data_IF_307602489240
#
_entry.id   IF_307602489240
#
_cell.length_a   1.000
_cell.length_b   1.000
_cell.length_c   1.000
_cell.angle_alpha   90.00
_cell.angle_beta   90.00
_cell.angle_gamma   90.00
#
_symmetry.space_group_name_H-M   'P 1'
#
loop_
_entity.id
_entity.type
_entity.pdbx_description
1 polymer ?
#
# COMPACT_ATOMS: atom_id res chain seq x y z
N UNK A 1 -17.70 6.41 6.86
CA UNK A 1 -16.57 7.47 6.75
C UNK A 1 -17.47 8.07 5.15
N UNK A 2 -16.63 9.75 5.31
CA UNK A 2 -17.40 9.99 4.09
C UNK A 2 -16.53 9.88 2.93
N UNK A 3 -17.52 9.73 1.37
CA UNK A 3 -16.81 9.95 0.25
C UNK A 3 -16.03 10.37 0.15
N UNK A 4 -14.76 10.16 -0.93
CA UNK A 4 -14.11 10.97 -1.85
C UNK A 4 -14.49 12.49 -2.31
N UNK A 5 -15.39 12.29 -2.94
CA UNK A 5 -16.21 14.01 -3.00
C UNK A 5 -16.70 14.72 -2.08
N UNK A 6 -16.88 14.25 -0.97
CA UNK A 6 -17.68 14.93 0.52
C UNK A 6 -15.53 15.50 1.07
N UNK A 7 -15.00 14.65 1.15
CA UNK A 7 -13.42 15.14 1.17
C UNK A 7 -12.59 16.34 0.12
N UNK A 8 -13.04 16.07 -0.71
CA UNK A 8 -12.56 16.90 -2.04
C UNK A 8 -12.97 18.54 -1.76
N UNK A 9 -14.18 18.54 -0.93
CA UNK A 9 -15.00 19.79 0.02
C UNK A 9 -14.15 20.35 0.78
N UNK A 10 -13.44 19.67 1.90
CA UNK A 10 -13.24 20.13 3.23
C UNK A 10 -11.37 20.05 3.26
N UNK A 11 -11.09 20.40 2.06
CA UNK A 11 -9.54 21.26 2.29
C UNK A 11 -8.11 19.91 2.43
N UNK A 12 -7.93 20.16 3.24
CA UNK A 12 -6.53 18.98 3.89
C UNK A 12 -7.89 17.82 4.56
N UNK A 13 -7.28 16.44 4.28
CA UNK A 13 -7.92 15.47 4.90
C UNK A 13 -6.54 14.47 5.56
N UNK A 14 -6.42 14.04 6.11
CA UNK A 14 -5.51 12.76 7.14
C UNK A 14 -6.36 11.77 7.89
N UNK A 15 -5.71 10.28 7.51
CA UNK A 15 -6.11 9.61 8.50
C UNK A 15 -4.97 8.21 8.37
N UNK A 16 -5.04 7.38 9.67
CA UNK A 16 -4.46 6.62 10.05
C UNK A 16 -5.24 4.94 9.94
N UNK A 17 -5.11 4.24 9.13
CA UNK A 17 -5.99 3.19 9.42
C UNK A 17 -4.87 1.84 9.41
N UNK A 18 -5.69 0.78 9.62
CA UNK A 18 -4.87 -0.82 9.54
C UNK A 18 -5.56 -1.46 8.11
N UNK A 19 -5.00 -2.06 7.38
CA UNK A 19 -5.55 -3.03 6.67
C UNK A 19 -4.66 -4.48 6.84
N UNK A 20 -5.23 -5.70 6.44
CA UNK A 20 -4.74 -6.84 6.31
C UNK A 20 -4.54 -7.03 4.80
N UNK A 21 -3.42 -7.99 4.91
CA UNK A 21 -3.10 -8.47 3.03
C UNK A 21 -3.06 -9.90 3.54
N UNK A 22 -4.12 -10.67 2.81
CA UNK A 22 -4.56 -11.99 2.77
C UNK A 22 -5.09 -12.50 2.24
N UNK A 23 -4.53 -11.61 0.57
CA UNK A 23 -4.79 -12.02 -0.38
C UNK A 23 -3.58 -12.63 -1.47
N UNK A 24 -2.99 -14.19 -1.52
CA UNK A 24 -1.94 -14.11 -2.36
C UNK A 24 -2.05 -13.81 -4.06
N UNK A 25 -1.27 -12.51 -4.55
CA UNK A 25 -1.63 -12.26 -5.73
C UNK A 25 -0.59 -13.14 -6.38
N UNK A 26 0.38 -13.49 -5.74
CA UNK A 26 1.75 -14.48 -6.04
C UNK A 26 2.19 -15.26 -4.66
N UNK A 27 1.86 -16.74 -4.37
CA UNK A 27 2.14 -17.24 -3.40
C UNK A 27 3.66 -16.91 -2.79
N UNK A 28 4.06 -17.17 -1.61
CA UNK A 28 5.26 -17.48 -1.11
C UNK A 28 5.27 -17.95 0.21
N UNK A 29 5.95 -17.38 1.49
CA UNK A 29 6.56 -17.14 2.74
C UNK A 29 5.40 -17.30 3.49
N UNK A 30 4.46 -16.21 3.64
CA UNK A 30 3.26 -16.22 4.69
C UNK A 30 2.17 -15.80 3.97
N UNK A 31 0.80 -16.25 4.93
CA UNK A 31 -0.46 -16.42 4.28
C UNK A 31 -1.13 -14.65 4.82
N UNK A 32 -0.60 -13.90 5.46
CA UNK A 32 -1.03 -12.71 5.68
C UNK A 32 -0.14 -11.55 6.33
N UNK A 33 -0.04 -10.63 6.20
CA UNK A 33 0.38 -9.19 6.41
C UNK A 33 -0.43 -8.36 7.59
N UNK A 34 -0.45 -7.98 8.25
CA UNK A 34 -0.89 -6.83 9.23
C UNK A 34 -0.52 -5.53 9.02
N UNK A 35 -0.59 -4.63 8.38
CA UNK A 35 -0.08 -3.58 8.15
C UNK A 35 -0.83 -1.84 8.52
N UNK A 36 0.06 -1.10 8.80
CA UNK A 36 -0.80 0.39 9.46
C UNK A 36 -0.43 1.35 8.86
N UNK A 37 -1.82 1.98 7.93
CA UNK A 37 -1.05 2.92 7.17
C UNK A 37 -1.45 4.40 7.54
N UNK A 38 -1.14 5.54 6.92
CA UNK A 38 -1.52 6.75 6.82
C UNK A 38 -1.48 7.49 5.57
N UNK A 39 -2.50 8.27 5.44
CA UNK A 39 -2.10 9.36 4.35
C UNK A 39 -2.44 10.93 4.64
N UNK A 40 -1.86 11.72 4.37
CA UNK A 40 -1.93 13.06 4.05
C UNK A 40 -2.39 13.97 3.25
N UNK A 41 -3.67 14.32 2.33
CA UNK A 41 -3.61 15.17 1.52
C UNK A 41 -4.49 16.23 1.64
N UNK A 42 -4.07 17.38 0.96
CA UNK A 42 -4.22 18.63 0.53
C UNK A 42 -4.76 18.80 -1.48
N UNK A 43 -6.23 18.41 -1.24
CA UNK A 43 -7.08 18.33 -2.39
C UNK A 43 -6.68 19.89 -2.98
N UNK A 44 -7.29 21.09 -2.44
CA UNK A 44 -6.73 21.85 -3.31
C UNK A 44 -5.43 22.18 -4.35
N UNK A 45 -4.22 21.36 -3.45
CA UNK A 45 -3.18 22.00 -4.23
C UNK A 45 -2.70 20.47 -4.86
N UNK A 46 -3.90 19.08 -4.62
CA UNK A 46 -4.03 17.92 -5.34
C UNK A 46 -2.37 17.29 -4.78
N UNK A 47 -1.69 17.24 -3.50
CA UNK A 47 -0.42 16.98 -3.30
C UNK A 47 -0.90 16.11 -2.11
N UNK A 48 -0.27 15.55 -1.48
CA UNK A 48 0.44 14.78 -0.47
C UNK A 48 1.06 13.12 -0.31
N UNK A 49 1.61 12.48 0.81
CA UNK A 49 1.63 11.42 1.06
C UNK A 49 0.90 10.58 1.40
N UNK A 50 1.47 8.97 1.36
CA UNK A 50 0.83 7.89 2.58
C UNK A 50 2.06 7.52 3.10
N UNK A 51 1.87 6.85 4.32
CA UNK A 51 3.05 6.25 4.91
C UNK A 51 2.73 4.51 5.39
N UNK A 52 3.58 3.49 4.87
CA UNK A 52 3.19 2.21 5.37
C UNK A 52 3.53 2.38 6.80
N UNK A 53 3.25 2.68 7.99
CA UNK A 53 3.64 2.59 9.32
C UNK A 53 4.21 1.95 9.68
N UNK A 54 3.83 0.38 9.54
CA UNK A 54 3.95 -1.31 10.54
C UNK A 54 3.42 -1.86 9.57
N UNK A 55 4.31 -3.23 9.56
CA UNK A 55 4.13 -4.29 9.30
C UNK A 55 3.94 -5.32 10.45
N UNK A 56 3.15 -6.01 10.52
CA UNK A 56 3.19 -7.01 11.68
C UNK A 56 3.58 -6.55 13.28
N UNK A 57 3.37 -5.55 13.38
CA UNK A 57 3.73 -4.49 14.94
C UNK A 57 5.21 -4.24 14.37
N UNK A 58 5.86 -4.66 13.18
CA UNK A 58 7.11 -3.56 13.59
C UNK A 58 7.37 -2.75 12.42
N UNK A 59 7.64 -0.88 13.44
CA UNK A 59 8.02 0.34 12.96
C UNK A 59 8.99 0.40 11.34
N UNK A 60 8.11 0.83 10.46
CA UNK A 60 8.98 1.33 9.17
C UNK A 60 8.65 2.85 8.76
N UNK A 61 7.90 3.41 8.91
CA UNK A 61 7.44 4.97 8.50
C UNK A 61 8.14 5.34 7.06
N UNK A 62 7.67 3.69 5.67
CA UNK A 62 7.67 4.11 4.65
C UNK A 62 7.05 5.38 3.60
N UNK A 63 7.35 5.88 3.07
CA UNK A 63 6.85 7.47 2.26
C UNK A 63 6.42 6.73 0.95
N UNK A 64 5.14 6.95 0.97
CA UNK A 64 4.52 6.50 -0.23
C UNK A 64 4.44 7.95 -0.98
N UNK A 65 4.58 7.98 -2.07
CA UNK A 65 4.80 9.28 -3.08
C UNK A 65 3.13 9.12 -4.43
N UNK A 66 2.76 10.19 -4.32
CA UNK A 66 1.45 9.73 -5.08
C UNK A 66 2.26 9.73 -6.45
N UNK A 67 0.81 8.84 -6.97
CA UNK A 67 1.38 8.23 -8.40
C UNK A 67 0.26 8.96 -9.81
N UNK A 68 -0.40 10.12 -9.08
CA UNK A 68 -0.80 11.20 -9.78
C UNK A 68 -2.14 10.95 -10.52
N UNK A 69 -3.02 10.07 -10.18
CA UNK A 69 -4.49 9.50 -11.21
C UNK A 69 -5.58 10.33 -10.88
N UNK A 70 -6.43 11.04 -11.71
CA UNK A 70 -7.56 11.68 -11.61
C UNK A 70 -8.66 10.51 -11.04
N UNK A 71 -9.27 11.40 -9.58
CA UNK A 71 -10.24 10.94 -9.36
C UNK A 71 -10.17 9.69 -8.00
N UNK A 72 -8.85 9.50 -7.71
CA UNK A 72 -8.52 8.33 -6.38
C UNK A 72 -6.78 9.00 -6.49
N UNK A 73 -7.03 8.73 -4.74
CA UNK A 73 -5.71 9.01 -4.17
C UNK A 73 -5.01 7.66 -4.18
N UNK A 74 -4.05 7.41 -5.33
CA UNK A 74 -2.59 6.07 -5.17
C UNK A 74 -1.87 6.19 -4.92
N UNK A 75 -0.83 5.83 -3.95
CA UNK A 75 0.59 5.74 -3.81
C UNK A 75 0.88 4.53 -3.69
N UNK A 76 2.66 5.03 -4.12
CA UNK A 76 3.44 3.99 -4.10
C UNK A 76 5.18 4.40 -3.29
N UNK A 77 5.40 3.21 -2.64
CA UNK A 77 6.85 3.22 -2.70
C UNK A 77 7.58 2.33 -3.72
N UNK A 78 8.95 2.12 -3.91
CA UNK A 78 9.59 1.41 -4.64
C UNK A 78 10.55 1.51 -3.91
N UNK A 79 11.14 1.94 -2.97
CA UNK A 79 12.79 1.74 -2.52
C UNK A 79 12.32 0.31 -1.79
N UNK A 80 13.59 -0.37 -2.23
CA UNK A 80 14.09 -1.24 -1.46
C UNK A 80 14.38 -1.63 0.41
N UNK A 81 13.71 -1.92 0.72
CA UNK A 81 13.39 -1.58 2.70
C UNK A 81 13.46 -3.20 3.45
N UNK A 82 15.08 -3.21 3.90
CA UNK A 82 15.06 -4.55 4.77
C UNK A 82 14.04 -4.37 5.95
N UNK A 83 13.46 -5.62 6.05
CA UNK A 83 12.46 -5.60 6.98
C UNK A 83 12.58 -6.90 7.54
N UNK A 84 12.85 -6.82 9.58
CA UNK A 84 12.53 -8.30 9.80
C UNK A 84 11.57 -8.54 10.63
N UNK A 85 11.17 -9.65 9.91
CA UNK A 85 9.01 -9.63 10.31
C UNK A 85 9.70 -11.11 11.58
N UNK A 86 8.49 -11.53 12.18
CA UNK A 86 8.87 -12.43 13.18
C UNK A 86 8.65 -14.25 12.24
N UNK A 87 8.21 -14.31 10.88
CA UNK A 87 8.45 -14.94 10.30
C UNK A 87 10.22 -15.16 9.09
N UNK A 88 10.86 -14.40 9.72
CA UNK A 88 12.26 -13.88 8.62
C UNK A 88 12.45 -12.71 8.21
N UNK A 89 13.55 -12.13 7.78
CA UNK A 89 13.87 -11.55 6.93
C UNK A 89 13.75 -11.30 5.30
N UNK A 90 12.77 -9.89 5.47
CA UNK A 90 12.47 -9.31 4.13
C UNK A 90 12.80 -8.41 3.39
N UNK A 91 12.69 -8.13 2.50
CA UNK A 91 12.66 -7.34 1.46
C UNK A 91 11.55 -6.58 0.88
N UNK A 92 11.33 -5.48 1.29
CA UNK A 92 9.89 -4.82 0.41
C UNK A 92 10.53 -4.12 -0.74
N UNK A 93 10.12 -4.48 -1.91
CA UNK A 93 10.53 -4.08 -3.01
C UNK A 93 9.15 -3.17 -3.53
N UNK A 94 8.45 -3.15 -3.03
CA UNK A 94 7.31 -2.77 -3.57
C UNK A 94 6.19 -2.12 -2.52
N UNK A 95 5.25 -1.09 -2.11
CA UNK A 95 3.99 -1.24 -1.63
C UNK A 95 3.39 0.06 -2.52
N UNK A 96 1.98 -0.29 -2.27
CA UNK A 96 0.72 0.28 -3.11
C UNK A 96 -0.27 0.48 -2.10
N UNK A 97 -0.79 1.45 -2.20
CA UNK A 97 -1.68 1.50 -1.70
C UNK A 97 -2.94 2.62 -2.36
N UNK A 98 -4.22 2.26 -3.11
CA UNK A 98 -5.10 2.54 -3.44
C UNK A 98 -6.35 3.04 -2.50
N UNK A 99 -6.95 4.26 -2.48
CA UNK A 99 -8.15 4.63 -1.67
C UNK A 99 -8.99 5.41 -3.07
N UNK A 100 -10.15 4.36 -3.13
CA UNK A 100 -11.17 4.48 -4.09
C UNK A 100 -12.48 4.98 -3.22
N UNK A 101 -13.16 6.02 -3.43
CA UNK A 101 -14.02 6.55 -2.24
C UNK A 101 -13.77 6.05 -1.02
N UNK A 102 -14.71 5.00 -0.47
CA UNK A 102 -14.72 4.57 0.94
C UNK A 102 -13.87 2.90 1.44
N UNK A 103 -13.37 2.52 -0.41
CA UNK A 103 -12.57 1.69 -0.29
C UNK A 103 -10.87 1.76 -0.27
N UNK A 104 -10.48 0.89 0.45
CA UNK A 104 -8.67 0.60 0.59
C UNK A 104 -8.25 -0.28 0.22
N UNK A 105 -7.39 -0.32 -0.42
CA UNK A 105 -6.72 -1.13 -1.09
C UNK A 105 -5.00 -1.08 -1.24
N UNK A 106 -4.60 -2.46 -0.79
CA UNK A 106 -3.17 -2.25 -0.83
C UNK A 106 -2.87 -3.73 -1.05
N UNK A 107 -1.43 -3.32 -1.47
CA UNK A 107 -0.47 -4.33 -2.43
C UNK A 107 1.03 -4.51 -1.52
N UNK A 108 1.80 -5.33 -1.46
CA UNK A 108 3.05 -5.23 -0.98
C UNK A 108 3.69 -6.48 -1.43
N UNK A 109 4.80 -6.26 -2.28
CA UNK A 109 5.53 -6.91 -3.48
C UNK A 109 7.02 -7.26 -2.36
N UNK A 110 6.94 -8.34 -2.06
CA UNK A 110 8.71 -8.27 -1.07
C UNK A 110 8.98 -9.73 -1.27
N UNK A 111 10.50 -9.78 -1.00
CA UNK A 111 11.22 -10.88 -1.50
C UNK A 111 11.62 -11.04 0.07
N UNK A 112 11.91 -12.92 -0.19
CA UNK A 112 12.21 -13.43 1.26
C UNK A 112 14.04 -13.59 1.44
N UNK A 113 14.57 -14.13 2.42
CA UNK A 113 15.95 -14.24 2.64
C UNK A 113 16.82 -15.03 1.40
N UNK A 114 15.99 -16.00 0.81
CA UNK A 114 16.10 -16.96 -0.02
C UNK A 114 16.04 -16.51 -1.73
N UNK A 115 15.60 -15.21 -1.49
CA UNK A 115 15.48 -14.63 -3.20
C UNK A 115 13.62 -15.38 -3.43
N UNK A 116 12.84 -15.78 -2.76
CA UNK A 116 11.37 -15.79 -3.29
C UNK A 116 10.68 -14.57 -3.19
N UNK A 117 10.10 -14.58 -4.52
CA UNK A 117 9.10 -13.17 -4.46
C UNK A 117 7.95 -13.63 -4.25
N UNK A 118 7.71 -12.69 -3.44
CA UNK A 118 5.85 -13.01 -2.98
C UNK A 118 5.25 -11.77 -2.94
N UNK A 119 3.78 -11.56 -3.39
CA UNK A 119 2.92 -10.21 -4.01
C UNK A 119 2.21 -10.91 -3.10
N UNK A 120 1.66 -10.36 -1.54
CA UNK A 120 0.05 -10.39 -0.62
C UNK A 120 -0.80 -8.87 -0.83
N UNK A 121 -1.47 -9.09 -0.95
CA UNK A 121 -2.56 -7.92 -1.21
C UNK A 121 -4.07 -8.02 -0.44
N UNK A 122 -4.76 -6.94 -0.18
CA UNK A 122 -6.31 -6.78 0.29
C UNK A 122 -7.08 -7.60 -0.22
N UNK A 123 -8.03 -8.35 0.14
CA UNK A 123 -9.19 -9.23 -0.80
C UNK A 123 -9.84 -8.60 -1.89
N UNK A 124 -9.88 -7.38 -1.55
CA UNK A 124 -10.71 -6.82 -2.72
C UNK A 124 -9.67 -5.79 -3.63
N UNK A 125 -8.52 -6.14 -3.92
CA UNK A 125 -7.60 -6.10 -4.56
C UNK A 125 -7.86 -6.46 -6.08
N UNK A 126 -8.16 -5.89 -7.30
CA UNK A 126 -8.51 -6.01 -8.65
C UNK A 126 -7.85 -5.79 -9.55
N UNK A 127 -8.07 -6.17 -11.01
CA UNK A 127 -7.01 -6.06 -11.90
C UNK A 127 -6.75 -4.60 -12.53
N UNK A 128 -7.97 -3.53 -11.86
CA UNK A 128 -7.34 -2.12 -12.27
C UNK A 128 -6.67 -2.11 -11.31
N UNK A 129 -6.30 -2.10 -10.00
CA UNK A 129 -5.33 -1.88 -9.41
C UNK A 129 -3.66 -2.40 -9.60
N UNK A 130 -3.97 -4.13 -9.96
CA UNK A 130 -2.69 -4.40 -10.84
C UNK A 130 -1.89 -3.63 -11.93
N UNK A 131 -3.15 -3.25 -12.74
CA UNK A 131 -2.62 -2.89 -14.05
C UNK A 131 -2.32 -1.12 -13.78
N UNK A 132 -2.79 -0.02 -12.79
CA UNK A 132 -2.24 1.32 -12.26
C UNK A 132 -0.80 0.59 -11.85
N UNK A 133 -0.62 -0.18 -11.24
CA UNK A 133 0.47 -0.83 -10.30
C UNK A 133 1.52 -1.07 -11.03
N UNK A 134 1.54 -1.13 -12.14
CA UNK A 134 2.27 -2.42 -13.24
C UNK A 134 3.14 -3.17 -12.23
N UNK A 135 2.23 -3.73 -10.90
CA UNK A 135 3.00 -4.41 -10.26
C UNK A 135 3.30 -5.69 -10.35
N UNK A 136 2.66 -6.32 -11.18
CA UNK A 136 2.86 -7.58 -11.68
C UNK A 136 3.92 -7.80 -13.10
N UNK A 137 4.27 -6.78 -13.67
CA UNK A 137 4.93 -6.94 -14.89
C UNK A 137 6.60 -5.99 -14.39
N UNK A 138 7.17 -7.00 -14.45
CA UNK A 138 8.52 -7.46 -14.00
C UNK A 138 9.21 -8.23 -13.33
N UNK A 139 9.26 -9.18 -14.15
CA UNK A 139 10.56 -10.22 -14.04
C UNK A 139 11.46 -10.44 -15.24
#
# INVERSE_FOLDING_TARGET
MASLETRQRLGLASETFPLTLDKQVKPGLTDSLACRFSYIWDFPRNMGHATLISVDGVELDLIMNPLGIAKQLDFMNTDKTPVNLPFGKIIIERVILDLVDSERRAAVRFMGEHGELEILATQNWDEESEANAAFVKGA
#
